data_IF_810392789274
#
_entry.id   IF_810392789274
#
_cell.length_a   1.000
_cell.length_b   1.000
_cell.length_c   1.000
_cell.angle_alpha   90.00
_cell.angle_beta   90.00
_cell.angle_gamma   90.00
#
_symmetry.space_group_name_H-M   'P 1'
#
loop_
_entity.id
_entity.type
_entity.pdbx_description
1 polymer ?
#
# COMPACT_ATOMS: atom_id res chain seq x y z
N UNK A 1 0.24 -12.00 6.56
CA UNK A 1 -0.08 -11.07 5.49
C UNK A 1 0.71 -9.45 6.05
N UNK A 2 1.04 -8.73 5.01
CA UNK A 2 1.99 -7.93 5.83
C UNK A 2 1.21 -6.49 5.72
N UNK A 3 1.38 -6.03 6.74
CA UNK A 3 1.29 -4.23 6.62
C UNK A 3 1.92 -3.59 6.07
N UNK A 4 1.69 -2.25 5.65
CA UNK A 4 1.74 -1.03 4.35
C UNK A 4 2.51 -0.01 5.82
N UNK A 5 2.45 0.03 6.79
CA UNK A 5 2.54 0.60 7.81
C UNK A 5 3.63 1.85 7.51
N UNK A 6 4.50 0.87 7.61
CA UNK A 6 6.15 1.25 6.54
C UNK A 6 6.38 1.95 5.11
N UNK A 7 5.67 1.46 4.83
CA UNK A 7 5.82 2.26 3.29
C UNK A 7 5.12 3.28 3.36
N UNK A 8 4.14 3.41 3.46
CA UNK A 8 3.02 4.97 3.69
C UNK A 8 3.77 5.77 4.91
N UNK A 9 4.37 5.31 5.41
CA UNK A 9 5.10 6.58 6.41
C UNK A 9 6.06 7.02 5.51
N UNK A 10 6.66 5.92 4.57
CA UNK A 10 8.16 6.83 4.00
C UNK A 10 8.01 8.02 2.88
N UNK A 11 6.44 7.47 2.58
CA UNK A 11 6.14 8.00 1.45
C UNK A 11 5.54 9.58 2.19
N UNK A 12 5.13 9.49 3.11
CA UNK A 12 4.79 10.99 3.67
C UNK A 12 5.49 11.51 4.32
N UNK A 13 6.93 10.84 4.60
CA UNK A 13 8.39 11.39 5.15
C UNK A 13 8.40 11.56 6.56
N UNK A 14 7.51 10.58 7.49
CA UNK A 14 7.31 10.99 8.80
C UNK A 14 8.21 10.02 9.24
N UNK A 15 8.89 10.43 10.41
CA UNK A 15 9.36 9.29 11.47
C UNK A 15 7.77 8.17 12.09
N UNK A 16 9.19 7.20 12.52
CA UNK A 16 8.35 6.47 13.51
C UNK A 16 7.44 7.22 15.15
N UNK A 17 7.99 8.05 15.55
CA UNK A 17 8.41 8.80 16.45
C UNK A 17 6.90 10.29 15.66
N UNK A 18 7.06 10.48 14.72
CA UNK A 18 6.10 11.77 14.58
C UNK A 18 4.40 10.35 14.53
N UNK A 19 4.60 9.41 13.93
CA UNK A 19 3.14 8.84 13.84
C UNK A 19 2.69 8.04 14.59
N UNK A 20 3.33 7.70 15.50
CA UNK A 20 3.06 7.65 17.47
C UNK A 20 2.60 8.54 18.05
N UNK A 21 3.12 9.27 17.71
CA UNK A 21 2.80 10.89 18.56
C UNK A 21 1.32 10.72 17.56
N UNK A 22 0.79 10.75 16.71
CA UNK A 22 -0.62 11.56 16.26
C UNK A 22 -1.45 10.16 16.31
N UNK A 23 -1.17 9.10 16.84
CA UNK A 23 -2.32 8.56 16.79
C UNK A 23 -2.18 7.78 18.83
N UNK A 24 -1.78 8.55 19.16
CA UNK A 24 -1.23 8.73 20.63
C UNK A 24 -0.87 7.10 21.01
N UNK A 25 0.02 6.57 20.62
CA UNK A 25 0.92 5.39 20.99
C UNK A 25 2.35 5.92 21.27
N UNK A 26 3.49 5.04 21.90
CA UNK A 26 4.96 4.78 22.14
C UNK A 26 5.49 5.03 20.65
N UNK A 27 6.48 5.45 20.39
CA UNK A 27 7.24 4.95 19.14
C UNK A 27 7.87 3.35 19.06
N UNK A 28 8.25 2.73 20.31
CA UNK A 28 7.92 1.20 20.35
C UNK A 28 6.85 0.53 20.09
N UNK A 29 5.45 1.03 20.76
CA UNK A 29 4.52 0.61 20.25
C UNK A 29 4.18 0.35 18.63
N UNK A 30 4.28 1.29 18.34
CA UNK A 30 4.20 1.34 16.71
C UNK A 30 5.05 0.66 15.72
N UNK A 31 6.64 0.91 16.11
CA UNK A 31 7.44 -0.22 15.62
C UNK A 31 6.82 -1.58 15.46
N UNK A 32 6.52 -1.99 17.17
CA UNK A 32 5.92 -3.30 16.89
C UNK A 32 5.23 -3.61 15.74
N UNK A 33 3.95 -2.98 15.42
CA UNK A 33 3.01 -3.04 14.25
C UNK A 33 3.76 -2.92 13.11
N UNK A 34 4.87 -2.06 12.69
CA UNK A 34 5.64 -2.14 11.63
C UNK A 34 6.25 -3.31 11.17
N UNK A 35 6.97 -4.37 12.49
CA UNK A 35 7.70 -4.99 12.19
C UNK A 35 6.43 -6.54 12.08
N UNK A 36 5.54 -6.61 12.31
CA UNK A 36 4.16 -7.57 12.81
C UNK A 36 4.50 -8.45 14.32
N UNK A 37 5.65 -7.68 14.88
CA UNK A 37 5.80 -8.32 16.18
C UNK A 37 4.08 -8.18 17.35
N UNK A 38 3.53 -7.22 16.48
CA UNK A 38 2.06 -7.27 17.19
C UNK A 38 0.97 -6.70 16.07
N UNK A 39 -0.32 -6.95 16.40
CA UNK A 39 -1.22 -6.54 15.91
C UNK A 39 -1.50 -5.12 15.71
N UNK A 40 -1.89 -4.80 14.68
CA UNK A 40 -2.60 -3.11 14.82
C UNK A 40 -3.89 -3.51 15.57
N UNK A 41 -4.58 -2.54 16.48
CA UNK A 41 -5.88 -2.42 17.06
C UNK A 41 -6.61 -1.77 16.22
N UNK A 42 -8.13 -2.38 16.15
CA UNK A 42 -8.84 -1.89 15.10
C UNK A 42 -9.11 -0.35 15.45
N UNK A 43 -9.48 0.27 16.55
CA UNK A 43 -9.55 1.70 16.77
C UNK A 43 -8.40 2.28 16.57
N UNK A 44 -7.30 1.90 16.06
CA UNK A 44 -6.30 2.76 15.87
C UNK A 44 -6.14 2.60 14.22
N UNK A 45 -6.56 2.02 13.55
CA UNK A 45 -6.50 1.78 11.86
C UNK A 45 -7.25 3.28 11.28
N UNK A 46 -8.44 3.82 12.39
CA UNK A 46 -8.76 5.13 10.97
C UNK A 46 -7.72 6.24 11.39
N UNK A 47 -7.06 6.48 12.48
CA UNK A 47 -6.28 7.26 12.87
C UNK A 47 -4.82 7.17 12.56
N UNK A 48 -4.23 6.18 12.01
CA UNK A 48 -3.24 5.55 11.30
C UNK A 48 -3.45 6.02 9.59
N UNK A 49 -4.62 5.94 9.23
CA UNK A 49 -5.21 6.05 8.33
C UNK A 49 -5.07 7.48 7.56
N UNK A 50 -5.53 8.29 8.43
CA UNK A 50 -5.52 9.80 8.49
C UNK A 50 -4.26 10.15 8.32
N UNK A 51 -3.33 10.01 9.03
CA UNK A 51 -2.05 10.42 9.94
C UNK A 51 -1.25 9.94 8.40
N UNK A 52 -2.05 9.13 7.56
CA UNK A 52 -0.79 8.78 6.62
C UNK A 52 -0.99 8.96 5.39
N UNK A 53 -2.13 9.46 5.48
CA UNK A 53 -3.03 10.21 3.75
C UNK A 53 -3.73 8.90 3.10
N UNK A 54 -4.18 7.62 3.58
CA UNK A 54 -4.95 6.57 3.27
C UNK A 54 -5.99 6.00 3.70
N UNK A 55 -6.68 4.73 3.42
CA UNK A 55 -7.51 4.10 3.78
C UNK A 55 -6.97 2.81 4.48
N UNK A 56 -7.71 2.30 5.96
CA UNK A 56 -7.41 1.20 6.34
C UNK A 56 -7.39 0.08 5.28
N UNK A 57 -7.87 -0.18 4.32
CA UNK A 57 -7.81 -1.48 3.57
C UNK A 57 -6.00 -1.65 3.38
N UNK A 58 -5.96 -0.27 2.91
CA UNK A 58 -4.86 -0.12 2.04
C UNK A 58 -3.26 -0.37 3.08
N UNK A 59 -3.29 0.35 4.29
CA UNK A 59 -2.37 0.29 5.37
C UNK A 59 -2.39 -1.47 5.56
N UNK A 60 -3.45 -2.34 5.40
CA UNK A 60 -3.03 -3.91 5.78
C UNK A 60 -2.91 -4.60 4.92
N UNK A 61 -2.39 -4.03 3.79
CA UNK A 61 -2.11 -4.36 2.16
C UNK A 61 -3.41 -5.14 1.33
N UNK A 62 -4.52 -4.86 1.96
CA UNK A 62 -5.94 -4.98 1.02
C UNK A 62 -5.73 -4.33 0.28
N UNK A 63 -5.34 -3.89 -1.34
CA UNK A 63 -6.01 -3.26 -2.14
C UNK A 63 -6.85 -3.26 -2.51
N UNK A 64 -7.80 -2.73 -3.51
CA UNK A 64 -9.02 -3.42 -4.19
C UNK A 64 -8.13 -3.31 -5.59
N UNK A 65 -8.54 -4.17 -6.00
CA UNK A 65 -8.12 -4.74 -7.75
C UNK A 65 -7.49 -3.18 -8.90
N UNK A 66 -6.25 -3.09 -9.12
CA UNK A 66 -6.11 -1.81 -10.10
C UNK A 66 -7.14 -2.18 -10.94
N UNK A 67 -8.18 -1.49 -11.25
CA UNK A 67 -8.65 -1.68 -12.64
C UNK A 67 -7.82 -0.73 -13.73
N UNK A 68 -6.87 -1.32 -14.03
CA UNK A 68 -6.46 -0.91 -15.39
C UNK A 68 -7.52 -0.79 -16.71
N UNK A 69 -7.78 0.63 -16.51
CA UNK A 69 -8.08 0.50 -18.06
C UNK A 69 -7.69 0.80 -19.07
N UNK A 70 -7.28 -0.59 -19.43
CA UNK A 70 -6.54 -0.91 -21.07
C UNK A 70 -6.99 -0.80 -22.14
N UNK A 71 -8.55 -0.04 -22.23
CA UNK A 71 -9.11 0.33 -23.34
C UNK A 71 -9.40 1.50 -23.19
N UNK A 72 -8.90 2.41 -24.18
CA UNK A 72 -9.26 3.56 -24.97
C UNK A 72 -10.02 3.75 -25.96
N UNK A 73 -11.77 3.98 -25.82
CA UNK A 73 -12.27 3.75 -27.40
C UNK A 73 -11.34 4.61 -28.28
N UNK A 74 -10.85 5.87 -27.88
CA UNK A 74 -10.38 6.59 -29.16
C UNK A 74 -9.40 6.75 -29.41
N UNK A 75 -8.74 4.84 -29.33
CA UNK A 75 -7.27 4.51 -30.02
C UNK A 75 -7.52 3.60 -31.41
N UNK A 76 -7.13 3.66 -32.10
CA UNK A 76 -7.14 2.84 -33.28
C UNK A 76 -7.48 1.33 -33.14
N UNK A 77 -8.28 0.81 -33.70
CA UNK A 77 -8.63 -0.72 -33.69
C UNK A 77 -7.30 -1.54 -33.74
N UNK A 78 -6.49 -1.22 -35.16
CA UNK A 78 -4.94 -2.02 -34.89
C UNK A 78 -4.11 -1.64 -33.54
N UNK A 79 -4.18 -0.40 -32.72
CA UNK A 79 -3.23 -0.68 -31.25
C UNK A 79 -4.41 -1.19 -30.10
N UNK A 80 -5.32 -1.57 -30.40
CA UNK A 80 -6.36 -1.81 -29.16
C UNK A 80 -5.79 -3.85 -29.01
N UNK A 81 -5.35 -4.06 -29.46
CA UNK A 81 -5.17 -5.38 -29.59
C UNK A 81 -3.28 -5.93 -29.01
N UNK A 82 -2.57 -4.65 -28.48
CA UNK A 82 -1.25 -5.16 -27.98
C UNK A 82 -1.00 -4.29 -26.98
N UNK A 83 -0.95 -4.97 -25.44
CA UNK A 83 -0.45 -4.11 -24.59
C UNK A 83 0.47 -4.71 -23.78
N UNK A 84 1.18 -4.18 -22.99
CA UNK A 84 2.49 -5.31 -22.15
C UNK A 84 1.83 -4.92 -20.79
N UNK A 85 1.75 -6.27 -20.19
CA UNK A 85 1.69 -5.97 -18.17
C UNK A 85 2.34 -6.70 -17.93
N UNK A 86 2.96 -5.74 -16.83
CA UNK A 86 4.55 -6.49 -16.57
C UNK A 86 3.70 -6.77 -14.72
N UNK A 87 3.62 -8.20 -14.25
CA UNK A 87 3.19 -8.21 -12.97
C UNK A 87 4.36 -8.58 -12.41
N UNK A 88 4.70 -7.62 -11.24
CA UNK A 88 5.43 -7.76 -10.22
C UNK A 88 5.14 -8.80 -8.81
N UNK A 89 6.09 -9.89 -8.51
CA UNK A 89 5.67 -10.60 -7.22
C UNK A 89 6.51 -9.74 -5.89
N UNK A 90 5.78 -9.98 -4.86
CA UNK A 90 6.27 -9.20 -3.84
C UNK A 90 7.53 -9.96 -3.27
N UNK A 91 7.52 -11.45 -3.83
CA UNK A 91 9.23 -12.18 -3.19
C UNK A 91 10.27 -11.13 -3.84
N UNK A 92 10.35 -10.49 -4.95
CA UNK A 92 11.50 -9.77 -5.26
C UNK A 92 12.10 -10.94 -6.76
N UNK A 93 11.32 -11.47 -7.75
CA UNK A 93 11.69 -12.32 -8.55
C UNK A 93 10.97 -11.63 -10.03
N UNK A 94 12.31 -12.30 -11.11
CA UNK A 94 11.50 -11.51 -12.55
C UNK A 94 9.92 -11.35 -12.31
N UNK A 95 10.00 -9.78 -13.12
CA UNK A 95 8.23 -9.58 -13.64
C UNK A 95 7.71 -10.59 -14.32
N UNK A 96 6.35 -11.13 -14.37
CA UNK A 96 6.02 -11.88 -15.32
C UNK A 96 5.27 -10.53 -16.66
N UNK A 97 6.22 -10.84 -17.62
CA UNK A 97 5.57 -10.18 -18.81
C UNK A 97 4.92 -10.93 -19.84
N UNK A 98 3.05 -10.31 -19.39
CA UNK A 98 2.17 -10.51 -20.61
C UNK A 98 2.32 -9.38 -21.67
N UNK A 99 2.08 -10.08 -23.11
CA UNK A 99 2.25 -9.26 -24.36
C UNK A 99 1.29 -10.13 -25.66
#
# INVERSE_FOLDING_TARGET
MTNRLKEFRARVGLTQAKVAAAVGVSQPNYQRWETEAAPIPDDKLGKLAEALGTDAASLLGRHAPIEVGLYDDSVDDALSYYGEVAVHFSGGGEPLLLS
#
